data_IF_257043201306
#
_entry.id   IF_257043201306
#
_cell.length_a   1.000
_cell.length_b   1.000
_cell.length_c   1.000
_cell.angle_alpha   90.00
_cell.angle_beta   90.00
_cell.angle_gamma   90.00
#
_symmetry.space_group_name_H-M   'P 1'
#
loop_
_entity.id
_entity.type
_entity.pdbx_description
1 polymer ?
#
# COMPACT_ATOMS: atom_id res chain seq x y z
N UNK A 1 -10.40 13.45 4.98
CA UNK A 1 -10.07 12.73 4.54
C UNK A 1 -9.00 13.45 3.80
N UNK A 2 -7.33 12.81 4.07
CA UNK A 2 -6.09 12.74 3.62
C UNK A 2 -6.50 12.45 2.49
N UNK A 3 -5.98 13.08 1.56
CA UNK A 3 -5.68 13.22 0.28
C UNK A 3 -4.47 13.03 -0.44
N UNK A 4 -3.54 11.94 -1.17
CA UNK A 4 -2.48 12.55 -1.33
C UNK A 4 -2.33 12.00 -3.02
N UNK A 5 -1.49 13.23 -3.68
CA UNK A 5 -1.72 12.89 -5.42
C UNK A 5 -1.07 11.61 -5.54
N UNK A 6 -1.41 11.23 -6.39
CA UNK A 6 -0.56 10.29 -7.49
C UNK A 6 0.90 10.33 -7.75
N UNK A 7 1.36 11.09 -7.74
CA UNK A 7 2.80 11.86 -8.10
C UNK A 7 3.60 11.90 -6.97
N UNK A 8 2.77 12.32 -5.69
CA UNK A 8 3.43 12.38 -4.47
C UNK A 8 3.84 10.91 -3.63
N UNK A 9 2.64 9.91 -4.06
CA UNK A 9 2.37 8.35 -3.71
C UNK A 9 3.70 7.53 -4.30
N UNK A 10 4.42 8.05 -5.90
CA UNK A 10 5.32 7.23 -6.65
C UNK A 10 6.49 8.03 -6.09
N UNK A 11 6.68 9.20 -5.76
CA UNK A 11 7.78 10.27 -5.39
C UNK A 11 7.85 9.13 -3.87
N UNK A 12 7.35 9.20 -3.04
CA UNK A 12 7.13 8.89 -1.50
C UNK A 12 7.78 7.63 -1.41
N UNK A 13 7.45 6.80 -2.30
CA UNK A 13 7.06 5.16 -1.71
C UNK A 13 8.06 4.57 -2.98
N UNK A 14 8.42 5.26 -3.78
CA UNK A 14 9.18 4.93 -4.74
C UNK A 14 8.70 4.00 -5.66
N UNK A 15 7.79 3.87 -5.76
CA UNK A 15 6.63 2.96 -7.04
C UNK A 15 6.71 3.82 -8.58
N UNK A 16 7.09 2.84 -9.26
CA UNK A 16 6.58 3.43 -10.73
C UNK A 16 5.80 3.48 -10.96
N UNK A 17 5.36 4.65 -11.57
CA UNK A 17 3.90 4.81 -12.74
C UNK A 17 3.19 3.14 -13.45
N UNK A 18 4.13 2.83 -14.26
CA UNK A 18 3.80 1.08 -14.26
C UNK A 18 3.36 0.42 -13.24
N UNK A 19 4.21 -0.06 -12.08
CA UNK A 19 3.84 -0.83 -10.80
C UNK A 19 2.82 -0.23 -10.36
N UNK A 20 2.12 1.08 -9.98
CA UNK A 20 1.40 1.63 -9.47
C UNK A 20 -0.16 1.07 -10.41
N UNK A 21 0.10 1.13 -11.87
CA UNK A 21 -0.90 1.51 -12.61
C UNK A 21 -1.21 -0.48 -12.88
N UNK A 22 -0.51 -1.42 -13.06
CA UNK A 22 -0.80 -2.15 -12.53
C UNK A 22 -1.54 -2.81 -11.30
N UNK A 23 -1.17 -2.43 -10.27
CA UNK A 23 -2.21 -2.68 -9.09
C UNK A 23 -3.60 -1.78 -8.98
N UNK A 24 -3.62 -0.92 -9.59
CA UNK A 24 -5.08 -0.66 -9.74
C UNK A 24 -5.89 -1.56 -11.00
N UNK A 25 -4.95 -2.03 -11.83
CA UNK A 25 -5.22 -2.77 -12.82
C UNK A 25 -6.30 -4.16 -11.76
N UNK A 26 -5.16 -4.78 -11.39
CA UNK A 26 -5.23 -5.81 -10.51
C UNK A 26 -6.56 -5.37 -9.03
N UNK A 27 -7.05 -4.28 -9.30
CA UNK A 27 -7.67 -3.92 -8.38
C UNK A 27 -7.38 -3.66 -7.09
N UNK A 28 -5.92 -3.93 -6.62
CA UNK A 28 -4.92 -3.50 -5.31
C UNK A 28 -5.02 -2.50 -4.69
N UNK A 29 -5.53 -1.22 -5.83
CA UNK A 29 -5.56 -0.29 -5.49
C UNK A 29 -6.62 0.63 -5.80
N UNK A 30 -7.47 1.30 -5.38
CA UNK A 30 -8.24 2.26 -6.24
C UNK A 30 -7.88 3.93 -6.11
N UNK A 31 -7.82 4.95 -7.32
CA UNK A 31 -7.50 5.98 -7.22
C UNK A 31 -9.07 6.55 -7.12
N UNK A 32 -8.55 7.82 -6.45
CA UNK A 32 -10.12 8.43 -6.95
C UNK A 32 -9.94 10.26 -7.95
N UNK A 33 -11.04 10.42 -8.69
CA UNK A 33 -10.58 11.68 -9.33
C UNK A 33 -11.96 12.69 -8.66
N UNK A 34 -11.56 13.52 -7.70
CA UNK A 34 -12.86 14.18 -7.29
C UNK A 34 -13.24 15.36 -8.50
N UNK A 35 -14.18 15.75 -8.96
CA UNK A 35 -14.59 16.41 -9.82
C UNK A 35 -14.41 17.67 -10.34
N UNK A 36 -13.98 18.69 -8.55
CA UNK A 36 -13.53 19.72 -8.65
C UNK A 36 -11.76 19.71 -8.50
N UNK A 37 -11.32 18.54 -8.99
CA UNK A 37 -10.05 18.16 -9.22
C UNK A 37 -8.88 17.91 -10.46
N UNK A 38 -8.14 18.45 -11.47
CA UNK A 38 -7.23 17.98 -12.23
C UNK A 38 -6.68 16.55 -12.26
N UNK A 39 -6.10 16.41 -11.03
CA UNK A 39 -5.55 14.72 -10.19
C UNK A 39 -6.36 14.06 -10.28
N UNK A 40 -5.70 12.70 -9.89
CA UNK A 40 -5.94 11.31 -9.17
C UNK A 40 -5.14 11.43 -7.80
N UNK A 41 -6.43 11.05 -6.68
CA UNK A 41 -5.70 10.90 -5.62
C UNK A 41 -5.86 9.31 -5.17
N UNK A 42 -4.93 9.67 -3.74
CA UNK A 42 -5.11 8.01 -3.35
C UNK A 42 -6.20 9.25 -1.57
N UNK A 43 -6.78 8.27 -0.97
CA UNK A 43 -7.05 8.39 -0.21
C UNK A 43 -6.20 7.17 1.17
N UNK A 44 -5.69 8.11 2.65
CA UNK A 44 -5.74 7.19 3.75
C UNK A 44 -5.64 5.59 3.52
N UNK A 45 -6.90 4.99 3.24
CA UNK A 45 -7.10 3.45 3.17
C UNK A 45 -6.15 2.61 2.00
N UNK A 46 -6.48 3.02 0.93
CA UNK A 46 -4.95 2.99 -0.23
C UNK A 46 -4.11 3.40 0.27
N UNK A 47 -3.23 4.59 0.73
CA UNK A 47 -1.91 4.54 1.11
C UNK A 47 -1.76 3.46 2.03
N UNK A 48 -2.58 3.11 3.57
CA UNK A 48 -2.55 1.89 4.15
C UNK A 48 -2.12 0.64 3.76
N UNK A 49 -2.97 0.62 2.33
CA UNK A 49 -3.08 -0.66 1.75
C UNK A 49 -1.69 -0.99 1.12
N UNK A 50 -1.16 0.09 0.40
CA UNK A 50 -0.04 0.45 -0.44
C UNK A 50 1.32 0.09 0.32
N UNK A 51 1.41 1.01 1.44
CA UNK A 51 2.53 0.17 2.57
C UNK A 51 2.34 -1.20 2.75
N UNK A 52 1.47 -1.90 3.24
CA UNK A 52 1.76 -3.13 3.03
C UNK A 52 1.74 -4.02 2.12
N UNK A 53 1.47 -3.98 0.72
CA UNK A 53 1.73 -4.40 -0.33
C UNK A 53 3.35 -4.23 -0.12
N UNK A 54 3.71 -3.27 -0.28
CA UNK A 54 4.96 -2.86 -0.49
C UNK A 54 6.34 -3.97 0.76
N UNK A 55 5.79 -3.77 2.18
CA UNK A 55 6.02 -4.73 2.78
C UNK A 55 6.09 -6.28 2.32
N UNK A 56 4.89 -7.02 1.80
CA UNK A 56 4.72 -8.04 1.54
C UNK A 56 5.72 -8.61 0.14
N UNK A 57 5.80 -7.34 -0.68
CA UNK A 57 6.85 -7.22 -1.73
C UNK A 57 8.37 -7.62 -1.03
N UNK A 58 8.83 -6.68 -0.26
CA UNK A 58 10.11 -7.19 0.84
C UNK A 58 9.84 -8.08 0.97
N UNK A 59 8.94 -8.96 1.46
CA UNK A 59 9.24 -10.19 1.64
C UNK A 59 9.15 -11.25 0.56
N UNK A 60 9.23 -10.69 -0.40
CA UNK A 60 9.11 -11.84 -2.12
C UNK A 60 7.75 -12.44 -2.03
N UNK A 61 6.65 -11.78 -1.37
CA UNK A 61 5.35 -12.59 -1.92
C UNK A 61 4.86 -12.08 -3.35
N UNK A 62 4.26 -12.80 -4.20
CA UNK A 62 4.11 -12.91 -5.76
C UNK A 62 2.71 -12.02 -5.58
N UNK A 63 2.61 -10.80 -6.37
CA UNK A 63 1.13 -10.29 -6.06
C UNK A 63 0.46 -11.03 -6.42
N UNK A 64 -0.30 -12.34 -7.18
CA UNK A 64 -0.97 -12.98 -7.20
C UNK A 64 -1.53 -14.11 -5.71
N UNK A 65 -0.45 -13.82 -4.83
CA UNK A 65 -1.07 -14.16 -3.39
C UNK A 65 -1.26 -13.28 -2.90
N UNK A 66 -0.87 -12.14 -2.71
CA UNK A 66 -1.12 -10.73 -2.72
C UNK A 66 -2.73 -9.94 -3.04
N UNK A 67 -3.16 -10.85 -3.96
CA UNK A 67 -4.22 -10.92 -4.53
C UNK A 67 -5.60 -11.34 -3.80
N UNK A 68 -5.23 -12.40 -3.73
CA UNK A 68 -6.17 -13.21 -3.03
C UNK A 68 -6.03 -12.89 -1.15
N UNK A 69 -4.94 -12.51 -0.40
CA UNK A 69 -5.11 -11.79 0.72
C UNK A 69 -6.13 -10.78 0.58
N UNK A 70 -6.26 -10.23 -0.16
CA UNK A 70 -7.23 -8.97 -0.49
C UNK A 70 -8.75 -9.82 -0.69
N UNK A 71 -8.95 -10.85 -1.62
CA UNK A 71 -9.97 -11.21 -1.26
C UNK A 71 -10.73 -11.68 -0.16
N UNK A 72 -10.36 -11.62 0.88
CA UNK A 72 -10.48 -12.46 2.38
C UNK A 72 -10.11 -11.65 3.27
N UNK A 73 -11.36 -10.92 4.00
CA UNK A 73 -11.59 -9.83 5.05
C UNK A 73 -10.61 -10.14 5.93
N UNK A 74 -10.60 -11.80 6.72
CA UNK A 74 -10.03 -11.95 7.89
C UNK A 74 -8.41 -12.68 7.51
N UNK A 75 -8.05 -12.58 6.07
CA UNK A 75 -6.79 -12.63 5.64
C UNK A 75 -6.10 -11.55 5.44
N UNK A 76 -6.68 -10.07 5.23
CA UNK A 76 -6.60 -8.51 5.61
C UNK A 76 -6.19 -8.22 6.47
N UNK A 77 -7.34 -8.70 7.35
CA UNK A 77 -6.83 -8.07 8.86
C UNK A 77 -6.02 -8.68 9.50
N UNK A 78 -5.41 -9.96 9.23
CA UNK A 78 -4.06 -10.61 9.71
C UNK A 78 -2.86 -10.49 9.13
N UNK A 79 -2.87 -9.69 7.97
CA UNK A 79 -1.51 -8.98 7.19
C UNK A 79 -1.29 -7.57 8.26
N UNK A 80 -2.36 -6.88 8.30
CA UNK A 80 -2.83 -5.81 8.76
C UNK A 80 -2.12 -5.78 9.69
N UNK A 81 -2.35 -6.74 11.27
CA UNK A 81 -1.84 -7.18 12.19
C UNK A 81 -0.15 -7.38 11.97
N UNK A 82 0.37 -8.52 11.65
CA UNK A 82 1.76 -9.01 11.00
C UNK A 82 1.84 -7.25 10.85
N UNK A 83 2.08 -7.00 9.36
CA UNK A 83 2.74 -5.68 9.14
C UNK A 83 2.80 -4.66 10.10
N UNK A 84 1.94 -4.38 10.55
CA UNK A 84 1.94 -3.42 11.81
C UNK A 84 3.58 -3.91 13.20
N UNK A 85 3.07 -5.18 13.34
CA UNK A 85 4.16 -5.44 14.38
C UNK A 85 5.14 -5.63 13.46
N UNK A 86 5.75 -6.32 12.57
CA UNK A 86 7.07 -5.99 11.97
C UNK A 86 7.20 -4.08 11.95
N UNK A 87 6.96 -3.40 11.36
CA UNK A 87 6.95 -1.94 11.59
C UNK A 87 7.78 -1.76 13.20
N UNK A 88 6.47 -2.34 13.97
CA UNK A 88 7.08 -1.84 15.46
C UNK A 88 8.45 -2.62 16.06
N UNK A 89 8.47 -3.75 15.22
CA UNK A 89 9.92 -4.21 14.91
C UNK A 89 11.27 -3.28 15.04
N UNK A 90 10.83 -3.03 13.36
CA UNK A 90 11.60 -2.06 13.23
C UNK A 90 12.04 -1.24 13.67
N UNK A 91 11.21 -0.71 14.32
CA UNK A 91 11.17 0.96 14.78
C UNK A 91 12.19 0.71 16.38
N UNK A 92 12.17 -0.39 16.94
CA UNK A 92 12.26 -0.42 18.25
C UNK A 92 13.62 -0.91 17.96
N UNK A 93 14.29 -1.80 16.80
CA UNK A 93 15.62 -2.26 17.05
C UNK A 93 16.66 -0.78 16.35
N UNK A 94 16.27 0.18 16.55
CA UNK A 94 17.14 1.23 16.44
C UNK A 94 17.76 1.96 17.34
N UNK A 95 17.45 1.52 18.32
CA UNK A 95 17.66 1.89 19.98
C UNK A 95 18.76 1.59 20.75
N UNK A 96 19.21 0.48 19.77
CA UNK A 96 20.56 0.08 20.77
C UNK A 96 21.49 -0.60 20.13
N UNK A 97 22.43 0.90 19.85
CA UNK A 97 23.77 0.89 19.45
C UNK A 97 24.66 2.39 20.06
#
# INVERSE_FOLDING_TARGET
MDLMKITEVTEKFGISSRTRRYYEQVGLLQCERPSFEKYRFYDSENISRLKQIIVLRKMQIPIKDILRIYESQDMEILVQSFVRRIEEIALSGFGKR
#
